data_IF_690471949739
#
_entry.id   IF_690471949739
#
_cell.length_a   1.000
_cell.length_b   1.000
_cell.length_c   1.000
_cell.angle_alpha   90.00
_cell.angle_beta   90.00
_cell.angle_gamma   90.00
#
_symmetry.space_group_name_H-M   'P 1'
#
loop_
_entity.id
_entity.type
_entity.pdbx_description
1 polymer ?
#
# COMPACT_ATOMS: atom_id res chain seq x y z
N UNK A 1 -6.49 17.59 -12.97
CA UNK A 1 -7.32 18.31 -13.50
C UNK A 1 -7.89 18.68 -12.43
N UNK A 2 -7.71 20.00 -11.86
CA UNK A 2 -8.74 20.99 -10.39
C UNK A 2 -10.22 20.49 -11.15
N UNK A 3 -10.79 21.34 -10.56
CA UNK A 3 -12.31 21.38 -10.20
C UNK A 3 -12.84 22.33 -11.66
N UNK A 4 -11.65 23.18 -12.07
CA UNK A 4 -11.95 24.03 -12.82
C UNK A 4 -11.53 23.70 -14.50
N UNK A 5 -10.74 22.50 -14.47
CA UNK A 5 -10.61 21.65 -15.54
C UNK A 5 -9.51 21.98 -15.72
N UNK A 6 -8.01 23.29 -15.51
CA UNK A 6 -6.90 23.51 -15.56
C UNK A 6 -6.04 21.93 -15.13
N UNK A 7 -5.00 22.22 -15.41
CA UNK A 7 -3.68 20.85 -15.38
C UNK A 7 -3.50 20.73 -13.70
N UNK A 8 -3.77 19.95 -13.05
CA UNK A 8 -3.79 19.74 -11.43
C UNK A 8 -1.86 19.53 -11.78
N UNK A 9 -1.32 20.51 -11.14
CA UNK A 9 0.11 20.34 -10.69
C UNK A 9 0.37 19.53 -9.59
N UNK A 10 0.63 18.63 -9.67
CA UNK A 10 0.38 17.44 -9.11
C UNK A 10 1.45 16.46 -9.04
N UNK A 11 2.83 15.99 -8.53
CA UNK A 11 3.48 15.47 -8.30
C UNK A 11 3.31 14.01 -7.95
N UNK A 12 3.22 12.75 -8.65
CA UNK A 12 3.15 11.43 -7.75
C UNK A 12 4.71 10.58 -8.57
N UNK A 13 4.99 9.78 -7.10
CA UNK A 13 5.53 8.99 -7.26
C UNK A 13 5.01 7.40 -6.09
N UNK A 14 5.78 6.34 -7.25
CA UNK A 14 4.57 5.17 -6.36
C UNK A 14 6.13 4.03 -6.81
N UNK A 15 6.20 3.25 -5.55
CA UNK A 15 6.92 2.32 -5.31
C UNK A 15 6.79 1.00 -5.14
N UNK A 16 6.64 0.22 -5.67
CA UNK A 16 5.74 -1.03 -6.21
C UNK A 16 6.84 -2.19 -5.98
N UNK A 17 6.89 -3.47 -4.31
CA UNK A 17 7.97 -3.96 -4.62
C UNK A 17 7.49 -5.08 -4.32
N UNK A 18 7.65 -6.54 -4.83
CA UNK A 18 7.22 -8.10 -4.39
C UNK A 18 7.98 -8.44 -4.19
N UNK A 19 7.96 -8.95 -2.66
CA UNK A 19 8.73 -9.26 -1.69
C UNK A 19 8.45 -10.88 -1.54
N UNK A 20 9.16 -12.13 -2.09
CA UNK A 20 8.98 -13.68 -1.74
C UNK A 20 9.43 -13.54 -0.25
N UNK A 21 8.32 -14.82 0.63
CA UNK A 21 8.82 -14.93 2.24
C UNK A 21 8.94 -16.27 2.16
N UNK A 22 8.60 -17.55 0.96
CA UNK A 22 8.52 -18.45 0.57
C UNK A 22 8.26 -19.11 -0.58
N UNK A 23 9.03 -20.80 -0.95
CA UNK A 23 8.12 -21.55 -2.09
C UNK A 23 6.88 -20.66 -2.67
N UNK A 24 6.26 -20.44 -1.54
CA UNK A 24 4.39 -20.23 -2.08
C UNK A 24 3.70 -18.98 -1.57
N UNK A 25 4.70 -17.98 -0.39
CA UNK A 25 4.15 -17.13 -0.14
C UNK A 25 4.68 -15.95 -0.78
N UNK A 26 4.00 -14.70 -0.18
CA UNK A 26 5.47 -13.58 -0.38
C UNK A 26 3.67 -11.96 -0.59
N UNK A 27 4.31 -10.80 -0.30
CA UNK A 27 3.50 -10.02 0.14
C UNK A 27 3.93 -8.93 -1.37
N UNK A 28 2.95 -7.79 -1.32
CA UNK A 28 3.59 -6.78 -2.06
C UNK A 28 3.73 -5.13 -0.99
N UNK A 29 4.17 -4.57 -1.35
CA UNK A 29 4.80 -2.84 -0.53
C UNK A 29 4.86 -2.04 -1.59
N UNK A 30 3.62 -1.46 -1.32
CA UNK A 30 3.02 -0.55 -2.35
C UNK A 30 3.08 1.51 -1.50
N UNK A 31 4.16 1.94 -2.06
CA UNK A 31 4.38 3.03 -1.52
C UNK A 31 3.68 4.03 -2.60
N UNK A 32 2.81 5.26 -2.20
CA UNK A 32 2.38 6.03 -3.21
C UNK A 32 2.39 6.94 -2.76
N UNK A 33 3.32 8.21 -3.44
CA UNK A 33 3.65 9.74 -2.97
C UNK A 33 3.13 10.45 -3.94
N UNK A 34 2.70 11.37 -3.17
CA UNK A 34 1.53 12.51 -4.18
C UNK A 34 1.84 13.99 -3.11
N UNK A 35 2.09 15.06 -3.86
CA UNK A 35 1.58 16.17 -3.48
C UNK A 35 1.52 17.54 -5.08
N UNK A 36 0.67 18.58 -4.50
CA UNK A 36 0.34 19.46 -5.14
C UNK A 36 1.33 20.83 -4.97
N UNK A 37 1.17 21.74 -6.06
CA UNK A 37 1.48 23.24 -5.67
C UNK A 37 0.45 23.95 -4.71
N UNK A 38 -0.95 23.70 -4.68
CA UNK A 38 -1.82 24.30 -3.97
C UNK A 38 -1.86 23.29 -2.49
N UNK A 39 -1.73 24.06 -1.86
CA UNK A 39 -1.83 23.93 -0.39
C UNK A 39 -2.90 23.11 0.28
N UNK A 40 -3.48 21.82 1.16
CA UNK A 40 -4.33 21.69 1.31
C UNK A 40 -5.19 21.32 0.96
N UNK A 41 -4.75 20.62 -0.29
CA UNK A 41 -5.60 19.98 -1.44
C UNK A 41 -5.73 18.37 -0.95
N UNK A 42 -6.81 17.71 -0.91
CA UNK A 42 -6.69 16.44 -0.72
C UNK A 42 -5.95 15.35 -1.43
N UNK A 43 -5.25 14.42 -1.31
CA UNK A 43 -4.78 13.41 -1.42
C UNK A 43 -5.21 11.86 -1.53
N UNK A 44 -6.01 11.20 -2.28
CA UNK A 44 -6.45 10.15 -2.18
C UNK A 44 -5.47 8.87 -2.66
N UNK A 45 -5.62 7.78 -1.97
CA UNK A 45 -5.24 6.00 -2.34
C UNK A 45 -6.35 5.55 -2.39
N UNK A 46 -6.45 4.91 -3.33
CA UNK A 46 -8.09 3.89 -4.28
C UNK A 46 -7.37 2.91 -4.43
N UNK A 47 -8.00 1.48 -3.83
CA UNK A 47 -7.32 0.42 -4.05
C UNK A 47 -8.83 -0.71 -4.41
N UNK A 48 -9.17 -1.34 -5.57
CA UNK A 48 -9.79 -1.91 -6.06
C UNK A 48 -9.67 -3.45 -6.30
N UNK A 49 -10.50 -4.51 -5.37
CA UNK A 49 -10.39 -5.46 -6.00
C UNK A 49 -11.52 -6.09 -5.85
N UNK A 50 -11.71 -7.40 -6.95
CA UNK A 50 -12.88 -8.22 -7.61
C UNK A 50 -12.81 -9.08 -5.80
N UNK A 51 -14.49 -9.06 -5.33
CA UNK A 51 -14.90 -9.77 -4.27
C UNK A 51 -15.92 -9.78 -3.93
N UNK A 52 -16.66 -10.54 -2.91
CA UNK A 52 -17.59 -9.95 -2.22
C UNK A 52 -17.94 -9.09 -1.54
N UNK A 53 -16.59 -8.70 -0.73
CA UNK A 53 -16.63 -7.68 0.53
C UNK A 53 -15.00 -7.17 1.03
N UNK A 54 -15.01 -5.81 1.35
CA UNK A 54 -13.81 -5.63 2.07
C UNK A 54 -14.38 -5.52 3.81
N UNK A 55 -13.38 -6.17 4.85
CA UNK A 55 -13.72 -6.21 6.31
C UNK A 55 -12.39 -5.22 7.00
N UNK A 56 -13.10 -4.55 7.64
CA UNK A 56 -11.65 -3.87 8.41
C UNK A 56 -11.63 -4.64 9.81
N UNK A 57 -10.36 -5.11 10.25
CA UNK A 57 -10.37 -6.13 11.38
C UNK A 57 -10.54 -4.93 12.75
N UNK A 58 -9.49 -4.06 12.39
CA UNK A 58 -10.20 -2.79 13.89
C UNK A 58 -11.17 -2.56 14.10
N UNK A 59 -11.57 -3.11 15.59
CA UNK A 59 -13.17 -2.56 16.23
C UNK A 59 -13.33 -1.15 16.18
N UNK A 60 -11.88 -0.23 16.55
CA UNK A 60 -12.42 1.22 16.64
C UNK A 60 -12.47 1.90 15.62
N UNK A 61 -12.07 1.45 14.81
CA UNK A 61 -12.28 2.24 13.19
C UNK A 61 -14.35 2.56 12.65
N UNK A 62 -14.61 3.42 13.49
CA UNK A 62 -16.09 3.60 13.14
C UNK A 62 -16.23 4.03 11.88
N UNK A 63 -16.71 3.11 11.44
CA UNK A 63 -17.12 3.77 9.89
C UNK A 63 -19.16 4.16 9.66
N UNK A 64 -19.07 5.26 9.70
CA UNK A 64 -20.65 5.84 9.32
C UNK A 64 -20.98 6.14 7.43
N UNK A 65 -22.21 5.61 7.55
CA UNK A 65 -23.04 5.89 6.28
C UNK A 65 -22.59 7.09 5.42
N UNK A 66 -21.91 7.44 4.37
CA UNK A 66 -22.42 8.79 3.86
C UNK A 66 -22.65 8.97 2.55
N UNK A 67 -23.49 8.95 2.18
CA UNK A 67 -24.14 8.52 0.96
C UNK A 67 -23.81 9.34 -0.05
N UNK A 68 -23.87 11.08 0.32
CA UNK A 68 -23.29 11.48 -0.51
C UNK A 68 -22.14 12.27 -0.29
N UNK A 69 -20.80 12.01 0.22
CA UNK A 69 -19.68 11.96 -0.39
C UNK A 69 -18.91 12.59 -1.41
N UNK A 70 -19.40 11.43 -2.34
CA UNK A 70 -18.83 11.80 -3.68
C UNK A 70 -19.72 12.41 -4.88
N UNK A 71 -21.50 12.27 -4.65
CA UNK A 71 -22.41 13.19 -5.01
C UNK A 71 -22.51 14.28 -5.95
N UNK A 72 -21.00 14.72 -5.90
CA UNK A 72 -21.12 16.65 -6.76
C UNK A 72 -21.35 16.45 -7.81
N UNK A 73 -21.88 15.09 -8.55
CA UNK A 73 -22.22 15.25 -9.77
C UNK A 73 -24.00 14.93 -9.70
N UNK A 74 -24.65 14.42 -8.83
CA UNK A 74 -25.90 13.73 -8.80
C UNK A 74 -26.90 14.40 -10.20
N UNK A 75 -26.67 15.66 -10.01
CA UNK A 75 -27.68 16.43 -11.33
C UNK A 75 -26.58 16.29 -12.53
N UNK A 76 -25.65 15.99 -12.68
CA UNK A 76 -25.54 16.19 -14.28
C UNK A 76 -25.10 15.15 -14.89
N UNK A 77 -25.40 15.26 -16.24
CA UNK A 77 -25.14 14.08 -17.23
C UNK A 77 -23.57 13.95 -17.43
N UNK A 78 -23.14 12.34 -17.50
CA UNK A 78 -21.57 11.95 -17.23
C UNK A 78 -21.34 12.57 -19.27
N UNK A 79 -20.17 12.37 -19.27
CA UNK A 79 -19.46 11.86 -20.44
C UNK A 79 -19.20 13.28 -21.40
N UNK A 80 -19.91 14.41 -21.26
CA UNK A 80 -19.83 15.15 -22.64
C UNK A 80 -20.20 16.70 -21.39
N UNK A 81 -19.95 16.76 -20.24
CA UNK A 81 -19.76 17.82 -19.19
C UNK A 81 -18.52 18.18 -18.62
N UNK A 82 -17.52 19.32 -19.28
CA UNK A 82 -16.41 19.79 -18.67
C UNK A 82 -16.85 20.33 -17.39
N UNK A 83 -17.75 20.36 -16.50
CA UNK A 83 -18.08 21.19 -15.00
C UNK A 83 -18.49 19.32 -14.83
N UNK A 84 -17.96 18.25 -14.86
CA UNK A 84 -18.13 17.24 -14.16
C UNK A 84 -16.77 16.80 -13.15
N UNK A 85 -17.33 16.88 -11.75
CA UNK A 85 -16.19 16.57 -11.02
C UNK A 85 -16.01 15.78 -10.76
N UNK A 86 -14.91 15.29 -10.02
CA UNK A 86 -14.68 13.95 -9.57
C UNK A 86 -15.36 12.77 -10.29
N UNK A 87 -15.35 12.71 -11.57
CA UNK A 87 -15.90 11.98 -12.16
C UNK A 87 -16.44 10.12 -12.18
N UNK A 88 -14.88 9.90 -11.60
CA UNK A 88 -15.04 8.01 -11.21
C UNK A 88 -15.67 7.98 -9.85
N UNK A 89 -16.10 8.67 -8.93
CA UNK A 89 -16.24 8.73 -7.87
C UNK A 89 -17.52 9.01 -7.58
N UNK A 90 -18.46 9.83 -8.83
CA UNK A 90 -20.09 9.86 -8.55
C UNK A 90 -20.25 8.27 -8.89
N UNK A 91 -20.19 7.11 -9.12
CA UNK A 91 -20.39 6.18 -9.50
C UNK A 91 -20.22 5.12 -8.25
N UNK A 92 -19.65 5.81 -7.31
CA UNK A 92 -19.25 4.54 -6.12
C UNK A 92 -20.55 5.17 -5.43
N UNK A 93 -20.94 3.62 -4.94
CA UNK A 93 -22.37 2.94 -4.21
C UNK A 93 -21.71 2.81 -2.67
N UNK A 94 -22.42 2.55 -1.57
CA UNK A 94 -22.64 2.07 0.03
C UNK A 94 -21.52 2.29 0.06
N UNK A 95 -21.51 3.82 0.12
CA UNK A 95 -20.30 4.51 0.59
C UNK A 95 -20.21 4.78 2.65
N UNK A 96 -18.94 4.14 3.12
CA UNK A 96 -19.27 4.54 4.67
C UNK A 96 -17.74 4.94 4.73
N UNK A 97 -17.49 5.72 5.90
CA UNK A 97 -16.16 6.74 5.95
C UNK A 97 -16.02 6.80 7.26
N UNK A 98 -14.72 6.64 7.66
CA UNK A 98 -14.33 6.38 9.39
C UNK A 98 -14.28 8.39 9.37
N UNK A 99 -14.15 8.43 10.93
CA UNK A 99 -13.59 9.48 11.52
C UNK A 99 -12.12 9.60 10.91
N UNK A 100 -10.89 10.78 11.53
CA UNK A 100 -9.76 10.51 10.97
C UNK A 100 -9.29 9.51 12.28
N UNK A 101 -7.83 8.66 11.65
CA UNK A 101 -7.89 7.53 12.17
C UNK A 101 -6.23 7.72 11.62
N UNK A 102 -5.72 7.04 12.76
CA UNK A 102 -4.24 7.51 12.56
C UNK A 102 -3.22 6.22 13.53
N UNK A 103 -3.91 5.43 13.88
CA UNK A 103 -3.40 3.72 14.36
C UNK A 103 -3.36 3.07 13.22
N UNK A 104 -2.71 1.68 13.00
CA UNK A 104 -2.39 0.68 12.38
C UNK A 104 -3.74 0.39 12.39
N UNK A 105 -4.04 -0.09 10.77
CA UNK A 105 -5.09 -0.66 10.41
C UNK A 105 -5.29 -1.97 9.54
N UNK A 106 -5.96 -2.93 9.82
CA UNK A 106 -5.34 -3.99 8.91
C UNK A 106 -7.23 -4.47 8.07
N UNK A 107 -6.75 -4.50 7.07
CA UNK A 107 -8.42 -4.79 6.09
C UNK A 107 -8.13 -5.84 5.14
N UNK A 108 -9.14 -6.79 4.89
CA UNK A 108 -8.91 -7.55 4.04
C UNK A 108 -10.29 -7.78 3.07
N UNK A 109 -10.42 -8.13 1.93
CA UNK A 109 -11.15 -8.05 0.84
C UNK A 109 -11.16 -9.74 0.35
N UNK A 110 -12.34 -9.95 0.49
CA UNK A 110 -12.99 -12.07 0.77
C UNK A 110 -13.26 -11.71 -0.91
N UNK A 111 -12.62 -12.90 -1.44
CA UNK A 111 -13.04 -13.17 -2.97
C UNK A 111 -13.57 -15.01 -3.07
N UNK A 112 -14.83 -15.41 -2.05
CA UNK A 112 -15.13 -16.75 -1.85
C UNK A 112 -15.82 -17.11 -2.98
N UNK A 113 -16.20 -16.46 -4.22
CA UNK A 113 -17.32 -17.81 -5.19
C UNK A 113 -16.04 -17.22 -6.47
N UNK A 114 -15.17 -18.29 -6.15
CA UNK A 114 -13.96 -18.46 -7.75
C UNK A 114 -14.04 -19.97 -7.42
N UNK A 115 -13.61 -20.28 -9.04
CA UNK A 115 -13.32 -21.77 -9.22
C UNK A 115 -11.80 -21.93 -8.36
N UNK A 116 -11.41 -23.27 -7.50
CA UNK A 116 -10.47 -23.46 -7.07
C UNK A 116 -10.33 -22.57 -5.62
N UNK A 117 -11.47 -22.24 -4.56
CA UNK A 117 -11.89 -22.38 -3.32
C UNK A 117 -11.19 -20.45 -3.26
N UNK A 118 -11.75 -20.09 -1.91
CA UNK A 118 -11.65 -18.66 -1.33
C UNK A 118 -10.18 -18.16 -1.38
N UNK A 119 -9.82 -16.84 -1.71
CA UNK A 119 -8.83 -16.03 -2.04
C UNK A 119 -9.10 -14.71 -0.95
N UNK A 120 -8.35 -14.32 -0.27
CA UNK A 120 -8.13 -13.30 0.60
C UNK A 120 -7.05 -12.31 0.34
N UNK A 121 -6.92 -10.71 0.23
CA UNK A 121 -5.79 -10.22 0.07
C UNK A 121 -6.18 -9.25 1.23
N UNK A 122 -5.57 -9.38 2.20
CA UNK A 122 -5.31 -9.07 3.70
C UNK A 122 -4.38 -7.57 3.13
N UNK A 123 -4.76 -6.43 3.63
CA UNK A 123 -4.36 -5.12 3.90
C UNK A 123 -3.16 -4.53 5.44
N UNK A 124 -1.96 -4.54 5.36
CA UNK A 124 -1.17 -4.11 6.43
C UNK A 124 -1.33 -2.85 5.75
N UNK A 125 -1.60 -1.55 7.15
CA UNK A 125 -1.62 -0.02 6.65
C UNK A 125 -1.17 0.29 7.73
N UNK A 126 0.08 0.80 8.34
CA UNK A 126 0.66 1.20 9.20
C UNK A 126 -0.15 2.74 9.19
N UNK A 127 0.07 3.10 10.74
CA UNK A 127 -0.25 4.35 11.29
C UNK A 127 0.45 5.11 11.08
N UNK A 128 0.21 6.37 10.40
CA UNK A 128 0.95 7.75 10.62
C UNK A 128 -0.08 9.05 10.64
N UNK A 129 0.11 9.92 9.70
CA UNK A 129 -0.92 11.60 10.25
C UNK A 129 -2.21 10.77 10.14
N UNK A 130 -2.65 11.52 10.79
CA UNK A 130 -4.46 11.80 10.42
C UNK A 130 -5.25 11.26 9.17
N UNK A 131 -5.86 10.20 9.03
CA UNK A 131 -6.06 10.10 7.47
C UNK A 131 -7.79 9.56 7.64
N UNK A 132 -8.75 9.44 6.65
CA UNK A 132 -9.82 9.16 6.46
C UNK A 132 -10.09 7.70 5.52
N UNK A 133 -10.22 6.79 6.22
CA UNK A 133 -10.99 5.30 5.35
C UNK A 133 -12.21 5.61 5.00
N UNK A 134 -12.43 5.25 3.50
CA UNK A 134 -13.65 5.07 3.13
C UNK A 134 -13.50 3.61 2.51
N UNK A 135 -14.48 3.01 2.80
CA UNK A 135 -15.20 1.64 1.77
C UNK A 135 -16.57 2.37 0.90
N UNK A 136 -15.97 1.60 -0.39
CA UNK A 136 -17.28 1.84 -1.26
C UNK A 136 -17.66 0.74 -2.05
N UNK A 137 -18.53 0.71 -3.06
CA UNK A 137 -18.62 -0.25 -4.17
C UNK A 137 -18.45 0.57 -5.26
N UNK A 138 -17.75 0.43 -6.26
CA UNK A 138 -17.30 0.51 -7.21
C UNK A 138 -17.99 -0.20 -8.52
N UNK A 139 -17.96 0.44 -9.38
CA UNK A 139 -18.63 -0.23 -10.78
C UNK A 139 -18.30 -1.31 -11.03
N UNK A 140 -18.85 -2.72 -11.74
CA UNK A 140 -18.82 -3.75 -11.89
C UNK A 140 -17.35 -3.68 -13.07
N UNK A 141 -16.69 -4.85 -13.12
CA UNK A 141 -15.40 -4.97 -14.01
C UNK A 141 -15.57 -6.23 -14.43
N UNK A 142 -16.58 -6.14 -16.07
CA UNK A 142 -16.71 -6.67 -16.90
C UNK A 142 -15.93 -8.38 -17.37
N UNK A 143 -14.79 -7.65 -17.45
CA UNK A 143 -13.90 -8.96 -17.31
C UNK A 143 -12.76 -9.53 -16.29
N UNK A 144 -13.83 -9.45 -15.23
CA UNK A 144 -13.31 -10.06 -13.66
C UNK A 144 -14.53 -11.91 -13.79
N UNK A 145 -13.94 -12.41 -13.16
CA UNK A 145 -14.38 -14.27 -13.70
C UNK A 145 -15.39 -14.21 -12.84
N UNK A 146 -16.32 -14.81 -13.32
CA UNK A 146 -17.69 -15.37 -12.83
C UNK A 146 -17.64 -15.77 -11.28
N UNK A 147 -18.16 -15.12 -10.58
CA UNK A 147 -19.75 -14.37 -10.58
C UNK A 147 -19.65 -12.62 -10.81
N UNK A 148 -18.06 -12.34 -10.02
CA UNK A 148 -17.56 -11.06 -10.41
C UNK A 148 -18.10 -10.15 -11.13
N UNK A 149 -17.59 -10.52 -12.48
CA UNK A 149 -18.54 -9.59 -13.58
C UNK A 149 -19.42 -9.09 -13.47
N UNK A 150 -20.31 -9.25 -12.87
CA UNK A 150 -21.63 -8.52 -12.44
C UNK A 150 -21.78 -8.27 -11.17
N UNK A 151 -20.98 -7.83 -10.80
CA UNK A 151 -20.94 -7.48 -9.33
C UNK A 151 -19.92 -6.10 -9.03
N UNK A 152 -20.87 -5.37 -8.41
CA UNK A 152 -19.99 -4.15 -7.62
C UNK A 152 -18.25 -4.32 -7.01
N UNK A 153 -17.27 -3.83 -7.60
CA UNK A 153 -16.44 -4.20 -7.11
C UNK A 153 -16.20 -3.66 -5.96
N UNK A 154 -15.42 -4.25 -4.30
CA UNK A 154 -15.31 -3.83 -3.37
C UNK A 154 -14.00 -2.71 -3.53
N UNK A 155 -14.04 -1.97 -2.83
CA UNK A 155 -12.86 -0.75 -3.33
C UNK A 155 -12.91 0.45 -1.84
N UNK A 156 -11.20 0.36 -1.36
CA UNK A 156 -11.14 1.27 -0.58
C UNK A 156 -10.58 2.69 -0.87
N UNK A 157 -10.54 3.52 -0.35
CA UNK A 157 -9.99 4.88 -0.24
C UNK A 157 -9.89 5.32 1.05
N UNK A 158 -8.28 5.80 0.83
CA UNK A 158 -7.74 6.31 1.92
C UNK A 158 -7.15 7.44 1.58
N UNK A 159 -7.79 8.72 2.46
CA UNK A 159 -7.90 10.42 1.88
C UNK A 159 -7.02 11.05 3.30
N UNK A 160 -6.05 11.96 2.58
CA UNK A 160 -5.07 12.60 3.58
C UNK A 160 -5.92 14.06 3.33
N UNK A 161 -5.67 14.85 3.85
CA UNK A 161 -5.39 16.69 4.00
C UNK A 161 -3.83 16.88 3.45
N UNK A 162 -2.95 17.60 2.61
CA UNK A 162 -2.39 18.14 2.91
C UNK A 162 -1.27 17.07 1.90
N UNK A 163 -0.61 17.40 1.85
CA UNK A 163 1.15 16.22 1.12
C UNK A 163 1.17 15.00 1.40
N UNK A 164 1.24 14.32 0.44
CA UNK A 164 1.35 12.79 1.38
C UNK A 164 3.01 12.16 0.49
N UNK A 165 3.76 13.31 0.43
CA UNK A 165 5.56 13.31 0.38
C UNK A 165 6.31 12.25 1.22
N UNK A 166 6.52 13.20 2.17
CA UNK A 166 7.34 13.00 3.41
C UNK A 166 6.42 11.72 3.92
N UNK A 167 5.13 11.51 4.00
CA UNK A 167 4.63 11.07 4.87
C UNK A 167 3.55 9.83 4.02
N UNK A 168 3.76 8.86 2.77
CA UNK A 168 3.14 8.27 2.09
C UNK A 168 2.20 7.51 2.18
N UNK A 169 1.51 7.74 0.98
CA UNK A 169 0.27 6.45 1.45
C UNK A 169 1.01 4.75 1.87
N UNK A 170 1.25 4.15 2.40
CA UNK A 170 1.84 2.70 2.45
C UNK A 170 1.10 1.67 2.57
N UNK A 171 0.95 0.69 2.17
CA UNK A 171 -0.19 -0.65 1.85
C UNK A 171 1.02 -1.54 1.67
N UNK A 172 1.14 -2.79 2.51
CA UNK A 172 1.36 -4.47 2.24
C UNK A 172 0.24 -4.81 2.11
N UNK A 173 0.22 -5.75 1.09
CA UNK A 173 -0.54 -6.81 0.36
C UNK A 173 -0.11 -7.81 0.28
N UNK A 174 -1.47 -8.77 1.15
CA UNK A 174 -0.90 -10.34 1.50
C UNK A 174 -1.78 -11.16 0.79
N UNK A 175 -2.14 -11.52 -0.32
CA UNK A 175 -2.61 -12.80 -1.05
C UNK A 175 -2.55 -13.94 -0.26
N UNK A 176 -3.60 -14.49 0.17
CA UNK A 176 -3.36 -15.84 0.71
C UNK A 176 -4.97 -16.39 0.16
N UNK A 177 -4.82 -18.16 0.36
CA UNK A 177 -5.65 -18.76 -0.04
C UNK A 177 -6.39 -19.45 1.18
N UNK A 178 -8.00 -19.32 1.87
CA UNK A 178 -8.36 -20.23 2.23
C UNK A 178 -7.79 -21.48 3.58
N UNK A 179 -6.84 -22.23 2.41
CA UNK A 179 -6.10 -23.23 3.12
C UNK A 179 -5.22 -22.99 4.06
N UNK A 180 -4.56 -21.53 3.60
CA UNK A 180 -3.48 -21.00 3.93
C UNK A 180 -3.65 -19.99 4.92
N UNK A 181 -3.00 -19.42 5.96
CA UNK A 181 -2.54 -18.59 6.74
C UNK A 181 -1.78 -17.19 6.57
N UNK A 182 -2.85 -16.16 6.46
CA UNK A 182 -1.89 -15.02 6.26
C UNK A 182 -0.05 -15.03 7.74
N UNK A 183 0.45 -14.59 6.34
CA UNK A 183 1.86 -15.10 7.02
C UNK A 183 2.71 -13.98 8.01
N UNK A 184 2.64 -12.48 7.59
CA UNK A 184 3.13 -11.41 8.33
C UNK A 184 2.06 -11.34 9.59
N UNK A 185 3.36 -11.23 10.44
CA UNK A 185 2.92 -10.75 11.71
C UNK A 185 2.99 -9.62 12.04
N UNK A 186 3.35 -8.52 11.89
CA UNK A 186 3.79 -7.07 11.97
C UNK A 186 4.33 -6.17 10.76
N UNK A 187 4.16 -5.20 10.95
CA UNK A 187 4.10 -3.94 9.96
C UNK A 187 4.69 -3.27 10.89
N UNK A 188 5.94 -2.27 10.55
CA UNK A 188 6.29 -1.60 11.47
C UNK A 188 7.19 -0.19 10.88
N UNK A 189 6.89 0.94 10.55
CA UNK A 189 7.05 1.96 9.42
C UNK A 189 8.62 2.37 10.36
N UNK A 190 9.21 2.74 9.24
CA UNK A 190 11.04 2.99 9.65
C UNK A 190 10.70 4.45 9.14
N UNK A 191 10.98 5.29 10.53
CA UNK A 191 11.18 7.07 10.23
C UNK A 191 12.56 7.71 10.51
N UNK A 192 13.13 8.44 10.07
CA UNK A 192 13.86 9.52 10.29
C UNK A 192 13.11 10.77 10.48
N UNK A 193 13.40 11.41 11.90
CA UNK A 193 13.06 12.95 11.78
C UNK A 193 11.58 13.00 11.29
N UNK A 194 10.64 11.98 12.08
CA UNK A 194 9.44 11.98 11.35
C UNK A 194 8.92 11.85 9.82
N UNK A 195 10.27 11.78 9.28
CA UNK A 195 9.90 11.21 7.63
C UNK A 195 10.05 9.65 7.60
N UNK A 196 9.16 8.97 6.33
CA UNK A 196 9.03 8.05 6.48
C UNK A 196 10.48 7.45 5.15
N UNK A 197 10.65 6.21 6.09
CA UNK A 197 11.93 6.10 5.14
C UNK A 197 11.50 4.41 4.53
N UNK A 198 10.80 3.43 5.50
CA UNK A 198 10.71 2.15 4.87
C UNK A 198 9.34 1.43 6.04
N UNK A 199 9.56 0.31 5.69
CA UNK A 199 8.79 -0.87 6.78
C UNK A 199 9.58 -1.84 7.01
N UNK A 200 9.70 -2.27 8.53
CA UNK A 200 9.87 -3.50 8.91
C UNK A 200 9.08 -4.53 9.06
N UNK A 201 9.10 -5.61 8.51
CA UNK A 201 7.90 -6.33 8.38
C UNK A 201 9.07 -7.97 9.30
N UNK A 202 7.74 -8.57 9.95
CA UNK A 202 7.70 -9.65 10.40
C UNK A 202 6.61 -10.72 9.81
N UNK A 203 7.50 -11.69 9.40
CA UNK A 203 6.23 -13.05 8.54
C UNK A 203 7.20 -13.98 9.26
N UNK A 204 5.87 -15.29 9.41
CA UNK A 204 6.13 -16.24 9.90
C UNK A 204 5.13 -17.35 8.97
N UNK A 205 6.08 -18.46 8.61
CA UNK A 205 5.40 -19.35 7.84
C UNK A 205 5.42 -20.81 8.77
N UNK A 206 5.31 -22.08 8.45
CA UNK A 206 5.21 -23.10 8.96
C UNK A 206 6.79 -23.54 9.03
N UNK A 207 7.91 -22.67 7.91
CA UNK A 207 8.71 -23.19 7.02
C UNK A 207 9.89 -22.07 7.37
N UNK A 208 9.52 -20.51 7.10
CA UNK A 208 10.53 -20.05 7.34
C UNK A 208 10.06 -18.39 8.61
N UNK A 209 10.80 -18.19 9.04
CA UNK A 209 10.65 -17.32 10.12
C UNK A 209 11.20 -15.97 10.22
N UNK A 210 11.16 -14.75 8.70
CA UNK A 210 11.51 -13.75 8.43
C UNK A 210 11.68 -12.35 9.20
N UNK A 211 12.09 -11.84 9.50
CA UNK A 211 12.35 -10.37 9.42
C UNK A 211 13.16 -9.19 8.42
N UNK A 212 12.22 -8.45 7.59
CA UNK A 212 12.13 -7.65 5.92
C UNK A 212 12.60 -6.55 6.59
N UNK A 213 13.48 -6.08 6.16
CA UNK A 213 13.84 -4.25 5.98
C UNK A 213 13.33 -4.12 4.64
N UNK A 214 12.49 -3.40 4.70
CA UNK A 214 12.04 -2.76 3.22
C UNK A 214 11.98 -1.40 3.09
N UNK A 215 13.45 -0.98 2.49
CA UNK A 215 13.68 0.67 2.35
C UNK A 215 12.86 1.17 1.25
N UNK A 216 12.23 2.05 1.20
CA UNK A 216 11.56 2.99 0.38
C UNK A 216 11.78 4.55 0.92
N UNK A 217 12.32 4.93 -0.04
CA UNK A 217 12.89 6.52 0.02
C UNK A 217 12.61 7.13 -1.25
N UNK A 218 12.76 8.64 -1.15
CA UNK A 218 12.54 9.32 -2.36
C UNK A 218 14.26 8.83 -3.31
N UNK A 219 14.66 9.22 -4.33
CA UNK A 219 15.76 9.33 -4.68
C UNK A 219 16.93 10.18 -4.34
N UNK A 220 18.23 9.85 -4.16
CA UNK A 220 19.22 10.49 -3.69
C UNK A 220 18.65 10.78 -1.93
N UNK A 221 18.09 9.78 -1.20
CA UNK A 221 17.87 10.42 0.11
C UNK A 221 19.12 8.86 1.29
N UNK A 222 19.36 9.69 2.06
CA UNK A 222 19.60 8.51 3.01
C UNK A 222 18.85 8.24 4.64
N UNK A 223 18.93 6.93 4.55
CA UNK A 223 18.20 6.30 5.83
C UNK A 223 19.47 5.89 6.26
N UNK A 224 20.14 6.20 8.24
CA UNK A 224 20.77 5.95 9.35
C UNK A 224 19.51 5.60 10.00
N UNK A 225 19.95 4.83 10.59
CA UNK A 225 19.78 3.92 11.98
C UNK A 225 20.89 3.15 12.54
N UNK A 226 21.18 2.74 13.57
CA UNK A 226 21.96 1.53 14.12
C UNK A 226 22.94 0.48 13.82
N UNK A 227 21.57 0.12 12.85
CA UNK A 227 22.26 -1.14 11.68
C UNK A 227 22.43 -0.81 10.85
N UNK A 228 21.90 -0.03 9.94
CA UNK A 228 21.74 -0.01 8.57
C UNK A 228 22.06 1.37 8.46
N UNK A 229 22.63 1.76 7.09
CA UNK A 229 23.18 2.72 6.00
C UNK A 229 22.93 2.45 5.15
N UNK A 230 21.72 3.30 4.21
CA UNK A 230 21.61 3.16 3.06
C UNK A 230 21.23 4.42 2.54
N UNK A 231 21.80 4.52 1.22
CA UNK A 231 22.09 5.55 0.10
C UNK A 231 21.25 4.89 -1.01
N UNK A 232 20.14 5.36 -0.99
CA UNK A 232 19.43 5.14 -2.61
C UNK A 232 17.67 4.99 -1.82
N UNK A 233 17.01 4.46 -3.30
CA UNK A 233 15.82 4.71 -3.54
C UNK A 233 14.80 3.57 -2.64
N UNK A 234 15.46 2.13 -3.23
CA UNK A 234 14.95 1.26 -2.94
C UNK A 234 15.83 -0.25 -2.54
N UNK A 235 15.54 -0.38 -1.05
CA UNK A 235 16.48 -2.26 -0.80
C UNK A 235 15.64 -3.20 -0.05
N UNK A 236 16.24 -4.26 -0.16
CA UNK A 236 15.42 -5.42 1.30
C UNK A 236 16.56 -6.01 1.76
N UNK A 237 16.32 -6.02 3.24
CA UNK A 237 17.40 -6.69 4.08
C UNK A 237 16.59 -7.99 4.57
N UNK A 238 16.69 -9.10 4.09
CA UNK A 238 16.08 -9.98 4.96
C UNK A 238 17.13 -10.96 6.03
N UNK A 239 16.48 -11.36 7.39
CA UNK A 239 17.03 -12.02 8.35
C UNK A 239 16.36 -12.91 8.86
N UNK A 240 16.97 -13.90 9.18
CA UNK A 240 15.88 -15.14 10.00
C UNK A 240 15.46 -14.87 11.60
N UNK A 241 14.94 -15.53 12.18
CA UNK A 241 14.50 -15.77 13.53
C UNK A 241 15.46 -14.82 14.60
N UNK A 242 16.95 -15.42 14.14
CA UNK A 242 17.78 -15.29 14.58
C UNK A 242 18.43 -13.62 14.95
N UNK A 243 17.72 -13.31 13.91
CA UNK A 243 18.73 -11.60 13.16
C UNK A 243 20.22 -12.56 12.18
N UNK A 244 20.20 -13.18 11.99
CA UNK A 244 20.80 -14.14 11.03
C UNK A 244 20.41 -13.35 9.61
N UNK A 245 21.60 -12.74 8.74
CA UNK A 245 21.37 -12.35 7.66
C UNK A 245 20.95 -13.05 6.44
N UNK A 246 20.16 -13.42 5.68
CA UNK A 246 19.85 -14.14 4.54
C UNK A 246 19.77 -13.56 3.42
N UNK A 247 19.58 -12.42 2.85
CA UNK A 247 19.95 -12.00 1.96
C UNK A 247 19.92 -10.09 1.64
N UNK A 248 20.27 -9.69 1.25
CA UNK A 248 20.42 -8.39 0.43
C UNK A 248 20.27 -8.13 -0.88
N UNK A 249 18.72 -7.44 -1.17
CA UNK A 249 18.45 -7.16 -2.12
C UNK A 249 18.61 -4.83 -2.48
N UNK A 250 19.37 -4.52 -3.22
CA UNK A 250 19.49 -3.22 -3.84
C UNK A 250 18.88 -2.99 -4.99
N UNK A 251 17.45 -2.51 -5.56
CA UNK A 251 16.58 -2.00 -6.47
C UNK A 251 17.16 -0.93 -7.11
N UNK A 252 17.67 0.05 -6.64
CA UNK A 252 17.78 1.12 -7.02
C UNK A 252 18.65 1.85 -5.67
N UNK A 253 19.76 2.10 -5.71
CA UNK A 253 21.04 2.54 -4.65
C UNK A 253 22.03 2.66 -5.07
N UNK A 254 23.50 3.45 -3.84
CA UNK A 254 24.90 3.30 -4.23
C UNK A 254 25.70 2.64 -3.41
N UNK A 255 25.20 2.49 -1.91
CA UNK A 255 25.38 2.23 -1.05
C UNK A 255 24.41 1.35 0.33
N UNK A 256 24.70 0.50 0.49
CA UNK A 256 23.89 -0.21 1.75
C UNK A 256 25.06 -0.59 3.24
N UNK A 257 25.29 -0.61 3.99
CA UNK A 257 25.63 -1.14 5.13
C UNK A 257 24.86 -1.61 6.06
N UNK A 258 24.88 -2.67 6.27
CA UNK A 258 24.20 -3.40 7.34
C UNK A 258 25.27 -4.11 8.62
N UNK A 259 25.07 -3.77 9.61
CA UNK A 259 26.26 -4.16 10.34
C UNK A 259 27.60 -4.01 10.05
N UNK A 260 28.24 -4.92 9.92
CA UNK A 260 29.72 -4.68 9.24
C UNK A 260 29.74 -5.34 7.43
N UNK A 261 28.95 -5.63 6.89
CA UNK A 261 28.39 -5.91 5.52
C UNK A 261 28.22 -4.22 4.87
N UNK A 262 28.91 -4.06 4.15
CA UNK A 262 29.02 -3.06 2.87
C UNK A 262 29.11 -3.74 1.45
N UNK A 263 27.99 -3.33 0.65
CA UNK A 263 27.87 -3.35 -0.33
C UNK A 263 27.91 -1.83 -1.40
N UNK A 264 28.78 -1.91 -1.97
CA UNK A 264 28.65 -0.59 -3.05
C UNK A 264 28.34 -0.91 -4.73
N UNK A 265 27.14 -0.13 -5.23
CA UNK A 265 26.57 -0.63 -6.31
C UNK A 265 26.48 0.83 -7.27
N UNK A 266 26.68 0.46 -8.81
CA UNK A 266 26.20 1.53 -9.39
C UNK A 266 24.69 1.89 -9.15
N UNK A 267 23.93 3.23 -9.18
CA UNK A 267 23.20 3.58 -8.61
C UNK A 267 21.89 2.58 -9.87
N UNK A 268 22.25 2.50 -10.94
CA UNK A 268 21.21 1.86 -12.59
C UNK A 268 21.27 0.66 -12.12
N UNK A 269 21.79 -0.35 -11.99
CA UNK A 269 21.80 -1.76 -11.28
C UNK A 269 21.50 -2.07 -10.19
N UNK A 270 20.20 -3.16 -10.29
CA UNK A 270 19.98 -4.15 -9.39
C UNK A 270 21.21 -5.01 -8.53
N UNK A 271 21.03 -5.20 -7.44
CA UNK A 271 22.04 -6.23 -6.64
C UNK A 271 21.41 -7.17 -5.76
N UNK A 272 22.12 -8.22 -6.05
CA UNK A 272 21.21 -9.78 -5.28
C UNK A 272 22.35 -10.51 -4.69
N UNK A 273 22.70 -10.39 -3.08
CA UNK A 273 23.64 -11.63 -2.85
C UNK A 273 22.40 -11.54 -1.56
N UNK A 274 22.61 -13.43 -1.79
CA UNK A 274 22.14 -14.31 -0.91
C UNK A 274 23.41 -14.56 0.39
N UNK A 275 23.42 -15.04 1.40
CA UNK A 275 24.37 -15.24 2.41
C UNK A 275 24.03 -16.83 2.80
N UNK A 276 22.46 -17.40 2.39
CA UNK A 276 22.23 -19.02 2.95
C UNK A 276 22.92 -20.02 1.69
N UNK A 277 23.88 -20.50 2.47
CA UNK A 277 24.42 -21.77 1.62
C UNK A 277 23.15 -22.48 0.98
N UNK A 278 23.74 -22.80 -0.33
CA UNK A 278 22.13 -23.78 -0.83
C UNK A 278 22.53 -25.10 -0.65
#
# INVERSE_FOLDING_TARGET
IDDKGNKAEATQERTLGLIRTSPTTGYYVDVFRSKSKLPNEFHDYLYHNIGDKLVFENKDLNLKRTPNRYMANANKKWIHNKRYRNPGWHFFKDVQTSKTYNKDLVATFHTKKIKGGAIFMQLHIPGFEKRVYTKVKAPITFESPKPYHKLSTPTLVIRKKGEAWKNPFVVVYEPYHKKEKASIQSVEKLEQGNIYKGLKIVSKTPNEHLIQYVITQSKDQIFKNENIYFKGSYAVITLNKMNVLQSIYIGEGEKLIFNNEEITTNSTNSFFKSYVKK
#
